data_IF_780034121029
#
_entry.id   IF_780034121029
#
_cell.length_a   1.000
_cell.length_b   1.000
_cell.length_c   1.000
_cell.angle_alpha   90.00
_cell.angle_beta   90.00
_cell.angle_gamma   90.00
#
_symmetry.space_group_name_H-M   'P 1'
#
loop_
_entity.id
_entity.type
_entity.pdbx_description
1 polymer ?
#
# COMPACT_ATOMS: atom_id res chain seq x y z
N UNK A 1 -11.12 23.01 -5.30
CA UNK A 1 -11.03 23.29 -3.88
C UNK A 1 -9.18 23.23 -3.63
N UNK A 2 -8.81 23.76 -3.14
CA UNK A 2 -7.52 24.31 -2.35
C UNK A 2 -6.96 22.71 -1.82
N UNK A 3 -5.52 22.62 -2.45
CA UNK A 3 -4.89 21.29 -1.59
C UNK A 3 -3.51 21.40 -0.87
N UNK A 4 -3.21 22.96 -1.31
CA UNK A 4 -1.71 23.76 -0.49
C UNK A 4 -1.35 22.64 1.17
N UNK A 5 -2.57 22.64 1.38
CA UNK A 5 -2.08 22.22 2.73
C UNK A 5 -2.24 20.67 2.68
N UNK A 6 -2.44 19.84 1.81
CA UNK A 6 -2.38 18.01 1.73
C UNK A 6 -0.74 17.60 1.73
N UNK A 7 -0.58 16.94 2.12
CA UNK A 7 0.83 16.09 1.92
C UNK A 7 0.04 14.72 2.01
N UNK A 8 0.65 14.10 0.87
CA UNK A 8 0.88 12.19 0.52
C UNK A 8 2.09 12.16 1.15
N UNK A 9 1.80 10.68 2.11
CA UNK A 9 3.02 9.85 2.62
C UNK A 9 2.71 8.64 1.84
N UNK A 10 3.75 7.92 1.44
CA UNK A 10 3.68 6.80 0.36
C UNK A 10 4.80 6.36 1.36
N UNK A 11 3.86 4.92 2.23
CA UNK A 11 4.54 4.00 3.31
C UNK A 11 4.84 2.77 2.08
N UNK A 12 6.39 2.46 1.71
CA UNK A 12 6.67 1.83 0.46
C UNK A 12 7.78 0.90 1.64
N UNK A 13 6.60 0.07 2.38
CA UNK A 13 7.03 -1.18 2.97
C UNK A 13 6.52 -2.75 2.24
N UNK A 14 7.37 -3.42 2.76
CA UNK A 14 6.48 -5.22 2.31
C UNK A 14 7.58 -5.25 0.93
N UNK A 15 8.13 -6.64 1.30
CA UNK A 15 8.49 -7.63 0.56
C UNK A 15 8.11 -8.20 -0.93
N UNK A 16 6.41 -8.43 -0.55
CA UNK A 16 5.66 -9.25 -1.66
C UNK A 16 5.98 -10.61 -1.68
N UNK A 17 6.75 -11.49 -0.70
CA UNK A 17 7.28 -12.28 -0.87
C UNK A 17 6.30 -13.56 -1.43
N UNK A 18 5.07 -13.83 -1.65
CA UNK A 18 4.71 -14.29 -2.62
C UNK A 18 4.13 -14.30 -4.38
N UNK A 19 5.44 -13.16 -4.77
CA UNK A 19 5.64 -12.85 -5.87
C UNK A 19 7.16 -12.96 -5.69
N UNK A 20 7.78 -14.16 -5.17
CA UNK A 20 9.28 -14.74 -4.95
C UNK A 20 9.05 -15.61 -6.51
N UNK A 21 9.93 -16.09 -7.34
CA UNK A 21 11.63 -15.17 -7.25
C UNK A 21 11.28 -13.96 -7.84
N UNK A 22 10.75 -13.08 -8.30
CA UNK A 22 10.23 -11.73 -8.74
C UNK A 22 10.79 -11.04 -8.06
N UNK A 23 9.80 -10.75 -6.81
CA UNK A 23 10.27 -10.08 -5.70
C UNK A 23 11.32 -10.72 -4.27
N UNK A 24 12.01 -9.83 -3.79
CA UNK A 24 13.29 -10.26 -2.81
C UNK A 24 13.37 -9.18 -1.55
N UNK A 25 13.97 -9.50 -0.68
CA UNK A 25 14.08 -8.79 0.26
C UNK A 25 14.94 -7.03 -0.07
N UNK A 26 16.01 -7.75 -1.21
CA UNK A 26 16.13 -6.47 -1.75
C UNK A 26 16.05 -5.43 -2.48
N UNK A 27 14.77 -6.57 -3.33
CA UNK A 27 14.33 -5.70 -4.22
C UNK A 27 12.71 -6.07 -3.97
N UNK A 28 12.09 -5.32 -3.19
CA UNK A 28 10.55 -5.52 -2.82
C UNK A 28 9.49 -5.14 -4.14
N UNK A 29 8.13 -5.81 -3.80
CA UNK A 29 7.25 -5.43 -5.71
C UNK A 29 7.27 -4.20 -5.55
N UNK A 30 7.23 -3.61 -4.70
CA UNK A 30 6.78 -1.75 -5.39
C UNK A 30 7.81 -1.31 -5.72
N UNK A 31 9.06 -2.13 -6.29
CA UNK A 31 10.29 -1.49 -7.01
C UNK A 31 9.98 -2.31 -8.82
N UNK A 32 8.92 -3.01 -8.84
CA UNK A 32 8.27 -3.56 -10.39
C UNK A 32 7.18 -3.37 -11.30
N UNK A 33 7.68 -2.80 -12.23
CA UNK A 33 6.43 -2.69 -13.22
C UNK A 33 5.70 -4.18 -13.58
N UNK A 34 4.54 -4.36 -12.47
CA UNK A 34 3.72 -5.48 -12.31
C UNK A 34 2.40 -5.48 -13.47
N UNK A 35 2.46 -4.61 -14.43
CA UNK A 35 1.20 -4.26 -15.71
C UNK A 35 2.01 -4.01 -16.84
N UNK A 36 2.92 -4.33 -16.70
CA UNK A 36 3.82 -3.92 -18.16
C UNK A 36 3.49 -2.62 -18.62
N UNK A 37 3.51 -1.44 -17.95
CA UNK A 37 2.62 -0.54 -18.26
C UNK A 37 4.34 0.76 -18.35
N UNK A 38 5.52 0.21 -18.03
CA UNK A 38 6.83 0.75 -18.01
C UNK A 38 6.90 1.67 -17.14
N UNK A 39 5.73 1.55 -15.91
CA UNK A 39 6.02 2.30 -14.64
C UNK A 39 6.20 1.29 -13.68
N UNK A 40 6.88 1.56 -12.40
CA UNK A 40 6.78 0.42 -11.17
C UNK A 40 5.77 0.97 -10.49
N UNK A 41 5.34 -0.02 -10.00
CA UNK A 41 3.98 0.47 -8.61
C UNK A 41 4.59 1.80 -7.93
N UNK A 42 5.46 2.18 -7.42
CA UNK A 42 5.83 3.16 -6.00
C UNK A 42 6.20 4.45 -7.47
N UNK A 43 6.21 4.18 -8.51
CA UNK A 43 5.92 5.14 -9.68
C UNK A 43 4.66 5.93 -9.85
N UNK A 44 3.96 4.43 -10.48
CA UNK A 44 2.70 4.78 -10.46
C UNK A 44 1.51 5.71 -9.21
N UNK A 45 1.84 5.14 -8.47
CA UNK A 45 1.67 5.97 -6.88
C UNK A 45 1.82 6.84 -6.66
N UNK A 46 3.17 7.60 -6.93
CA UNK A 46 3.85 8.71 -6.48
C UNK A 46 3.13 10.28 -8.03
N UNK A 47 3.22 9.39 -9.19
CA UNK A 47 2.66 9.95 -10.47
C UNK A 47 0.94 10.68 -10.31
N UNK A 48 0.53 9.43 -9.55
CA UNK A 48 -0.95 9.82 -9.22
C UNK A 48 -1.46 10.80 -7.60
N UNK A 49 -0.36 10.41 -7.23
CA UNK A 49 -0.71 11.87 -5.59
C UNK A 49 -0.16 12.99 -6.33
N UNK A 50 1.02 12.97 -6.75
CA UNK A 50 1.47 14.49 -7.23
C UNK A 50 0.61 14.85 -7.98
N UNK A 51 -0.21 14.65 -9.17
CA UNK A 51 -1.12 15.31 -9.75
C UNK A 51 -2.56 15.68 -8.84
N UNK A 52 -2.48 15.22 -7.80
CA UNK A 52 -3.08 16.17 -6.91
C UNK A 52 -2.92 16.91 -5.97
N UNK A 53 -1.73 16.54 -5.48
CA UNK A 53 -1.04 17.68 -4.35
C UNK A 53 0.11 18.97 -4.62
N UNK A 54 0.39 17.91 -6.03
CA UNK A 54 2.07 18.80 -6.91
C UNK A 54 3.39 17.68 -6.17
N UNK A 55 4.39 17.70 -7.10
CA UNK A 55 5.58 16.62 -6.90
C UNK A 55 5.77 17.30 -4.86
N UNK A 56 5.89 18.53 -4.68
CA UNK A 56 6.51 19.03 -3.68
C UNK A 56 5.82 18.61 -2.25
N UNK A 57 4.73 17.80 -2.43
CA UNK A 57 3.85 17.52 -1.44
C UNK A 57 4.06 16.14 -1.22
N UNK A 58 4.42 15.17 -1.53
CA UNK A 58 4.84 13.60 -1.91
C UNK A 58 5.91 13.52 -0.81
N UNK A 59 5.51 12.75 -0.51
CA UNK A 59 7.22 12.41 0.57
C UNK A 59 6.85 10.40 0.83
N UNK A 60 7.35 9.71 0.69
CA UNK A 60 8.08 8.53 0.96
C UNK A 60 8.53 8.00 2.33
N UNK A 61 8.00 6.76 3.39
CA UNK A 61 8.63 6.30 4.27
C UNK A 61 9.41 4.97 3.58
N UNK A 62 10.39 4.26 4.22
CA UNK A 62 10.75 3.47 3.41
C UNK A 62 11.96 2.74 3.99
N UNK A 63 12.52 1.35 3.95
CA UNK A 63 13.45 0.76 4.96
C UNK A 63 15.02 1.52 4.14
N UNK A 64 15.71 1.78 5.18
CA UNK A 64 16.98 2.36 4.72
C UNK A 64 17.43 1.67 3.70
N UNK A 65 18.00 0.11 3.40
CA UNK A 65 17.95 -0.54 1.87
C UNK A 65 17.60 -0.14 0.91
N UNK A 66 16.54 0.20 0.93
CA UNK A 66 15.78 0.83 -0.45
C UNK A 66 15.84 2.28 -0.99
N UNK A 67 16.17 3.24 0.60
CA UNK A 67 16.41 4.62 -0.16
C UNK A 67 17.09 5.04 -1.55
N UNK A 68 18.45 4.36 -1.97
CA UNK A 68 18.67 4.84 -2.98
C UNK A 68 17.48 4.17 -4.39
N UNK A 69 17.19 3.34 -4.50
CA UNK A 69 16.51 2.38 -5.18
C UNK A 69 15.40 3.40 -5.67
N UNK A 70 14.47 4.19 -4.43
CA UNK A 70 13.42 4.65 -4.63
C UNK A 70 13.78 6.46 -5.11
N UNK A 71 14.81 6.90 -4.57
CA UNK A 71 15.43 8.00 -4.94
C UNK A 71 15.41 7.34 -6.61
N UNK A 72 16.05 6.44 -7.30
CA UNK A 72 16.48 6.43 -8.73
C UNK A 72 15.36 6.01 -9.52
N UNK A 73 14.20 5.86 -8.84
CA UNK A 73 12.85 5.46 -9.19
C UNK A 73 11.62 6.49 -9.35
N UNK A 74 12.03 7.56 -8.85
CA UNK A 74 11.43 8.95 -8.10
C UNK A 74 12.30 9.77 -7.92
N UNK A 75 13.18 10.30 -9.23
CA UNK A 75 13.85 11.69 -9.06
C UNK A 75 13.63 12.96 -8.92
N UNK A 76 11.98 13.23 -9.17
CA UNK A 76 11.47 14.43 -8.54
C UNK A 76 11.36 14.78 -7.21
N UNK A 77 11.15 13.47 -6.47
CA UNK A 77 11.34 13.83 -5.26
C UNK A 77 12.20 14.66 -4.22
N UNK A 78 11.59 15.38 -3.25
CA UNK A 78 12.64 16.37 -2.88
C UNK A 78 13.59 15.82 -2.07
N UNK A 79 15.13 16.37 -1.35
CA UNK A 79 16.35 16.07 -0.73
C UNK A 79 15.45 15.36 0.15
N UNK A 80 14.68 15.98 1.49
CA UNK A 80 13.96 15.57 2.29
C UNK A 80 12.80 15.23 2.66
N UNK A 81 12.48 14.67 1.02
CA UNK A 81 10.59 13.79 1.24
C UNK A 81 11.28 12.07 1.76
N UNK A 82 12.18 12.11 1.73
CA UNK A 82 12.52 10.30 1.86
C UNK A 82 12.36 10.16 3.28
N UNK A 83 12.05 9.45 4.43
CA UNK A 83 11.49 8.73 6.08
C UNK A 83 12.65 7.63 5.91
N UNK A 84 13.56 7.60 5.70
CA UNK A 84 14.05 6.05 5.97
C UNK A 84 14.27 4.94 7.35
N UNK A 85 13.63 4.22 7.24
CA UNK A 85 13.30 2.96 8.64
C UNK A 85 14.34 2.06 8.91
N UNK A 86 14.98 2.09 10.32
CA UNK A 86 16.47 1.19 10.20
C UNK A 86 15.70 0.00 10.66
N UNK A 87 14.26 -0.45 10.74
CA UNK A 87 13.76 -1.82 11.16
C UNK A 87 12.39 -1.52 10.88
N UNK A 88 11.68 -2.79 10.29
CA UNK A 88 10.01 -2.14 9.82
C UNK A 88 9.44 -2.70 11.06
N UNK A 89 8.71 -1.20 11.37
CA UNK A 89 7.67 -1.09 12.52
C UNK A 89 5.97 -1.28 12.24
N UNK A 90 5.85 -1.55 10.65
CA UNK A 90 4.18 -1.62 10.03
C UNK A 90 4.05 -0.21 9.57
N UNK A 91 2.52 0.04 9.34
CA UNK A 91 2.52 1.35 9.13
C UNK A 91 2.03 2.23 10.04
N UNK A 92 2.10 2.09 11.40
CA UNK A 92 1.78 3.27 12.28
C UNK A 92 2.92 4.25 12.65
N UNK A 93 4.00 3.54 12.16
CA UNK A 93 5.14 4.18 12.83
C UNK A 93 5.67 5.24 11.57
N UNK A 94 5.82 4.76 10.61
CA UNK A 94 6.10 4.96 9.13
C UNK A 94 5.09 6.47 8.60
N UNK A 95 3.76 6.14 9.27
CA UNK A 95 2.40 7.52 8.56
C UNK A 95 2.75 8.46 9.77
N UNK A 96 3.02 7.98 11.43
CA UNK A 96 3.62 8.80 12.14
C UNK A 96 5.26 9.68 12.60
N UNK A 97 5.87 9.24 12.24
CA UNK A 97 6.70 9.99 11.83
C UNK A 97 6.47 11.27 10.85
N UNK A 98 6.43 10.77 9.71
CA UNK A 98 6.13 11.66 8.48
C UNK A 98 5.11 12.37 8.69
N UNK A 99 3.91 12.44 9.49
CA UNK A 99 3.27 13.28 9.93
C UNK A 99 3.81 13.78 10.91
N UNK A 100 4.45 14.27 12.09
CA UNK A 100 5.03 14.67 12.98
C UNK A 100 6.00 15.52 12.65
N UNK A 101 7.28 15.02 11.71
CA UNK A 101 7.95 15.84 10.92
C UNK A 101 7.18 16.71 10.19
N UNK A 102 5.94 17.04 9.47
CA UNK A 102 5.46 17.91 8.29
C UNK A 102 4.75 18.49 9.24
N UNK A 103 3.91 18.08 10.22
CA UNK A 103 3.11 19.07 11.39
C UNK A 103 4.81 20.42 11.47
N UNK A 104 5.55 19.99 12.09
CA UNK A 104 6.48 20.61 12.30
C UNK A 104 7.17 21.36 11.27
N UNK A 105 7.21 21.09 10.23
CA UNK A 105 7.47 22.37 8.90
C UNK A 105 6.40 23.33 8.78
N UNK A 106 5.18 23.11 8.54
CA UNK A 106 4.29 23.23 7.65
C UNK A 106 2.54 23.71 8.88
N UNK A 107 2.53 23.43 10.10
CA UNK A 107 1.74 23.34 10.60
C UNK A 107 0.98 22.13 11.51
N UNK A 108 0.16 21.86 12.58
CA UNK A 108 -0.16 20.89 12.83
C UNK A 108 -1.60 21.21 12.50
N UNK A 109 -2.63 21.71 12.12
CA UNK A 109 -3.30 21.27 11.24
C UNK A 109 -3.45 21.24 9.43
N UNK A 110 -2.30 20.89 9.21
CA UNK A 110 -2.04 20.70 7.58
C UNK A 110 -2.88 19.17 7.32
N UNK A 111 -3.10 18.57 6.27
CA UNK A 111 -3.80 17.33 6.13
C UNK A 111 -2.83 16.40 5.83
N UNK A 112 -2.96 14.98 6.37
CA UNK A 112 -1.87 14.26 5.32
C UNK A 112 -2.84 13.06 4.74
N UNK A 113 -2.23 12.45 3.84
CA UNK A 113 -2.61 11.20 3.68
C UNK A 113 -1.81 9.84 3.36
N UNK A 114 -2.08 8.98 3.62
CA UNK A 114 -1.27 7.32 3.60
C UNK A 114 -1.76 6.67 2.96
N UNK A 115 -1.11 6.71 1.31
CA UNK A 115 -1.25 5.34 0.33
C UNK A 115 -0.13 4.40 -0.09
N UNK A 116 -0.71 2.94 0.14
CA UNK A 116 0.59 2.18 -0.14
C UNK A 116 1.14 2.12 -0.96
N UNK A 117 2.58 2.00 -1.59
CA UNK A 117 3.25 2.00 -2.81
C UNK A 117 3.28 1.25 -3.43
N UNK A 118 1.95 -0.07 -3.28
CA UNK A 118 1.90 -1.14 -4.17
C UNK A 118 0.68 -1.49 -4.47
N UNK A 119 -0.12 -0.76 -4.78
CA UNK A 119 -1.31 -0.58 -4.87
C UNK A 119 -1.90 -0.62 -6.77
N UNK A 120 -2.77 -1.26 -7.08
CA UNK A 120 -2.92 -0.95 -8.81
C UNK A 120 -4.38 -0.05 -8.93
N UNK A 121 -4.43 1.30 -9.27
CA UNK A 121 -5.41 2.06 -9.28
C UNK A 121 -5.17 2.86 -11.42
N UNK A 122 -6.95 2.51 -11.66
CA UNK A 122 -6.31 2.87 -13.19
C UNK A 122 -7.08 4.16 -13.61
N UNK A 123 -8.25 4.59 -12.59
CA UNK A 123 -8.87 5.66 -13.03
C UNK A 123 -8.68 6.60 -11.77
N UNK A 124 -7.09 7.53 -12.46
CA UNK A 124 -6.88 8.38 -11.57
C UNK A 124 -7.72 9.71 -11.46
N UNK A 125 -8.90 10.05 -12.10
CA UNK A 125 -9.69 10.84 -12.25
C UNK A 125 -10.70 10.44 -10.61
N UNK A 126 -11.27 9.62 -11.01
CA UNK A 126 -12.03 9.18 -9.84
C UNK A 126 -11.12 8.77 -8.51
N UNK A 127 -10.34 8.70 -8.52
CA UNK A 127 -9.23 8.11 -7.54
C UNK A 127 -9.22 9.81 -6.32
N UNK A 128 -8.78 10.60 -7.76
CA UNK A 128 -8.15 11.99 -7.13
C UNK A 128 -9.62 12.66 -6.99
N UNK A 129 -11.04 11.96 -7.42
CA UNK A 129 -12.31 12.98 -6.25
C UNK A 129 -12.51 12.38 -5.47
N UNK A 130 -12.42 10.97 -4.91
CA UNK A 130 -12.44 10.35 -3.48
C UNK A 130 -11.34 11.41 -2.71
N UNK A 131 -9.81 11.23 -3.22
CA UNK A 131 -9.32 11.78 -2.27
C UNK A 131 -9.27 13.48 -2.02
N UNK A 132 -10.14 14.17 -2.85
CA UNK A 132 -10.32 15.44 -2.65
C UNK A 132 -11.63 15.94 -1.89
N UNK A 133 -12.39 15.02 -1.56
CA UNK A 133 -13.44 14.26 -0.73
C UNK A 133 -13.14 13.61 0.37
N UNK A 134 -12.10 12.92 0.87
CA UNK A 134 -11.01 12.70 1.75
C UNK A 134 -10.66 13.84 2.57
N UNK A 135 -10.60 14.68 1.75
CA UNK A 135 -9.33 15.96 2.12
C UNK A 135 -10.44 16.58 2.99
N UNK A 136 -11.46 16.80 2.54
CA UNK A 136 -12.61 18.08 2.65
C UNK A 136 -13.15 17.16 4.05
N UNK A 137 -13.12 15.90 4.41
CA UNK A 137 -13.82 14.97 5.60
C UNK A 137 -12.92 15.46 6.68
N UNK A 138 -11.62 14.94 6.32
CA UNK A 138 -10.63 14.93 7.02
C UNK A 138 -10.20 16.65 7.99
N UNK A 139 -10.68 17.64 7.08
CA UNK A 139 -10.23 19.09 7.15
C UNK A 139 -11.87 19.57 9.11
N UNK A 140 -12.98 18.42 8.27
CA UNK A 140 -13.74 18.70 9.38
C UNK A 140 -13.58 17.77 10.50
N UNK A 141 -12.66 17.02 10.88
CA UNK A 141 -11.42 16.41 11.75
C UNK A 141 -11.56 14.82 12.16
N UNK A 142 -12.22 14.19 11.03
CA UNK A 142 -12.54 13.23 10.78
C UNK A 142 -10.96 12.23 10.50
N UNK A 143 -10.55 11.03 10.87
CA UNK A 143 -9.83 9.84 10.05
C UNK A 143 -10.51 9.66 8.89
N UNK A 144 -10.21 10.27 7.84
CA UNK A 144 -11.37 9.20 6.72
C UNK A 144 -10.68 8.44 5.71
N UNK A 145 -10.92 7.09 5.53
CA UNK A 145 -10.55 5.90 4.42
C UNK A 145 -11.58 6.00 3.43
N UNK A 146 -11.01 5.29 2.25
CA UNK A 146 -11.86 4.92 0.93
C UNK A 146 -12.14 4.02 0.82
N UNK A 147 -13.42 3.63 0.76
CA UNK A 147 -14.19 2.21 1.09
C UNK A 147 -14.24 1.85 -0.60
N UNK A 148 -13.63 0.64 -1.09
CA UNK A 148 -13.49 -0.37 -2.17
C UNK A 148 -15.21 -1.03 -2.28
N UNK A 149 -15.89 -0.99 -3.27
CA UNK A 149 -16.71 -2.30 -3.60
C UNK A 149 -16.19 -3.57 -3.53
N UNK A 150 -16.89 -3.99 -2.33
CA UNK A 150 -16.59 -5.19 -2.50
C UNK A 150 -17.19 -6.16 -4.08
N UNK A 151 -16.16 -6.87 -4.50
CA UNK A 151 -16.76 -7.77 -5.58
C UNK A 151 -16.94 -9.28 -4.95
N UNK A 152 -16.23 -9.85 -4.07
CA UNK A 152 -16.16 -11.28 -3.49
C UNK A 152 -16.12 -11.33 -1.83
N UNK A 153 -16.73 -11.63 -1.18
CA UNK A 153 -16.44 -11.98 0.30
C UNK A 153 -14.58 -12.61 0.00
N UNK A 154 -13.87 -11.95 0.81
CA UNK A 154 -12.55 -11.77 1.01
C UNK A 154 -12.11 -11.94 3.00
N UNK A 155 -11.30 -12.54 3.17
CA UNK A 155 -10.61 -12.99 4.19
C UNK A 155 -9.35 -12.04 4.58
N UNK A 156 -9.04 -11.58 3.67
CA UNK A 156 -7.57 -11.28 3.61
C UNK A 156 -7.82 -9.33 3.37
N UNK A 157 -8.95 -8.79 3.65
CA UNK A 157 -9.18 -7.11 3.82
C UNK A 157 -9.98 -6.80 4.74
N UNK A 158 -9.74 -5.66 5.31
CA UNK A 158 -10.66 -5.11 6.12
C UNK A 158 -11.97 -4.56 5.60
N UNK A 159 -12.99 -4.22 6.76
CA UNK A 159 -14.18 -4.46 6.06
C UNK A 159 -14.72 -3.02 6.96
N UNK A 160 -15.28 -1.89 5.64
CA UNK A 160 -15.95 -0.99 6.88
C UNK A 160 -17.33 -0.66 7.01
N UNK A 161 -17.83 -1.13 8.15
CA UNK A 161 -19.83 -0.66 7.66
C UNK A 161 -20.00 0.68 7.72
N UNK A 162 -20.67 1.35 6.31
CA UNK A 162 -20.83 2.40 6.01
C UNK A 162 -22.43 3.04 6.71
N UNK A 163 -21.73 3.75 7.39
CA UNK A 163 -23.12 4.52 8.50
C UNK A 163 -23.61 5.78 7.10
N UNK A 164 -24.04 6.87 8.18
CA UNK A 164 -25.27 7.76 7.75
C UNK A 164 -24.16 8.28 6.97
N UNK A 165 -24.86 9.17 5.86
CA UNK A 165 -24.23 10.12 5.07
C UNK A 165 -23.66 11.52 5.75
N UNK A 166 -22.87 12.25 5.45
CA UNK A 166 -22.23 13.52 6.19
C UNK A 166 -22.61 14.59 5.18
N UNK A 167 -22.98 14.33 3.73
CA UNK A 167 -23.20 15.11 3.59
C UNK A 167 -23.69 16.69 3.70
N UNK A 168 -24.49 16.93 4.35
CA UNK A 168 -25.12 18.16 5.19
C UNK A 168 -24.43 18.84 6.21
N UNK A 169 -22.89 18.14 6.84
CA UNK A 169 -22.12 18.69 7.53
C UNK A 169 -21.14 18.85 7.04
N UNK A 170 -20.81 18.34 5.50
CA UNK A 170 -19.49 18.28 4.87
C UNK A 170 -19.92 18.34 3.43
N UNK A 171 -20.84 19.49 3.30
CA UNK A 171 -20.66 19.99 1.49
C UNK A 171 -19.92 19.79 0.07
N UNK A 172 -18.34 20.13 0.86
CA UNK A 172 -17.12 19.51 -0.01
C UNK A 172 -17.05 17.69 -0.23
N UNK A 173 -17.98 17.14 0.81
CA UNK A 173 -17.54 15.73 0.74
C UNK A 173 -18.99 15.54 1.09
N UNK A 174 -19.66 15.73 -0.32
CA UNK A 174 -21.43 15.07 -0.66
C UNK A 174 -21.40 12.91 -0.35
N UNK A 175 -20.62 12.82 -0.40
CA UNK A 175 -20.07 11.15 -1.00
C UNK A 175 -19.70 10.45 0.62
N UNK A 176 -19.18 11.50 1.44
CA UNK A 176 -18.60 11.12 2.55
C UNK A 176 -19.65 10.14 3.59
N UNK A 177 -19.52 8.85 4.30
CA UNK A 177 -20.29 8.92 5.48
C UNK A 177 -19.37 8.63 7.20
N UNK A 178 -20.11 8.27 7.65
CA UNK A 178 -20.07 8.17 9.32
C UNK A 178 -19.12 6.88 9.10
N UNK A 179 -18.36 6.06 9.21
CA UNK A 179 -17.88 4.35 9.70
C UNK A 179 -18.62 3.99 11.04
N UNK A 180 -19.90 2.77 10.94
CA UNK A 180 -20.07 2.87 11.88
C UNK A 180 -19.69 1.61 13.00
N UNK A 181 -18.81 0.97 12.13
CA UNK A 181 -17.80 -0.15 12.28
C UNK A 181 -16.67 -0.28 11.68
N UNK A 182 -15.57 -0.98 12.04
CA UNK A 182 -14.07 -1.37 11.37
C UNK A 182 -13.73 -2.29 11.57
N UNK A 183 -13.84 -3.38 11.16
CA UNK A 183 -13.70 -5.09 11.04
C UNK A 183 -12.16 -5.32 10.33
N UNK A 184 -11.44 -5.56 10.59
CA UNK A 184 -10.00 -6.16 10.04
C UNK A 184 -9.94 -8.11 10.02
N UNK A 185 -10.06 -7.89 8.91
CA UNK A 185 -9.91 -9.56 8.24
C UNK A 185 -10.67 -10.33 8.74
N UNK A 186 -12.08 -10.14 8.61
CA UNK A 186 -13.24 -11.32 8.97
C UNK A 186 -12.90 -12.89 8.43
N UNK A 187 -13.73 -13.60 9.33
CA UNK A 187 -13.72 -15.31 8.68
C UNK A 187 -14.36 -15.10 7.53
N UNK A 188 -14.47 -16.35 6.56
CA UNK A 188 -15.13 -16.15 5.17
C UNK A 188 -16.91 -16.38 6.03
N UNK A 189 -17.45 -16.86 6.98
CA UNK A 189 -18.59 -16.37 6.68
C UNK A 189 -19.23 -15.13 7.51
N UNK A 190 -18.42 -14.91 8.09
CA UNK A 190 -18.76 -12.80 8.11
C UNK A 190 -18.79 -12.31 6.62
N UNK A 191 -17.04 -12.36 6.25
CA UNK A 191 -17.00 -11.79 4.98
C UNK A 191 -18.25 -11.81 4.13
N UNK A 192 -18.47 -13.09 4.21
CA UNK A 192 -20.11 -13.40 3.17
C UNK A 192 -21.20 -12.26 3.67
N UNK A 193 -21.74 -12.51 4.70
CA UNK A 193 -22.68 -11.99 5.29
C UNK A 193 -22.44 -10.20 4.87
N UNK A 194 -21.03 -9.91 4.97
CA UNK A 194 -20.97 -8.34 4.99
C UNK A 194 -21.57 -7.84 3.43
N UNK A 195 -20.75 -9.17 2.70
CA UNK A 195 -20.85 -9.02 1.03
C UNK A 195 -22.21 -8.39 1.05
N UNK A 196 -23.39 -9.67 1.45
CA UNK A 196 -24.22 -9.74 1.48
C UNK A 196 -25.68 -8.44 1.58
N UNK A 197 -25.22 -7.69 2.59
CA UNK A 197 -25.96 -6.71 2.68
C UNK A 197 -26.32 -5.27 2.40
N UNK A 198 -24.43 -5.53 1.30
CA UNK A 198 -23.96 -4.59 0.81
C UNK A 198 -23.86 -3.02 0.66
N UNK A 199 -23.83 -3.09 2.52
CA UNK A 199 -23.10 -2.11 3.46
C UNK A 199 -22.09 -1.80 3.66
N UNK A 200 -21.19 -3.27 3.74
CA UNK A 200 -19.69 -2.93 3.40
C UNK A 200 -18.64 -2.50 2.71
N UNK A 201 -17.86 -1.96 2.79
CA UNK A 201 -16.72 -1.62 1.77
C UNK A 201 -15.45 -2.41 2.07
N UNK A 202 -14.46 -2.73 1.67
CA UNK A 202 -13.25 -3.33 1.52
C UNK A 202 -12.49 -2.00 2.27
N UNK A 203 -11.63 -2.00 3.17
CA UNK A 203 -10.62 -0.87 3.51
C UNK A 203 -9.75 -1.35 2.53
N UNK A 204 -9.27 -0.63 1.69
CA UNK A 204 -7.89 -0.40 1.10
C UNK A 204 -6.65 -0.01 1.60
N UNK A 205 -6.73 -0.13 3.19
CA UNK A 205 -5.18 0.63 3.71
C UNK A 205 -5.50 2.26 3.64
N UNK A 206 -5.55 2.67 2.69
CA UNK A 206 -5.73 4.50 2.45
C UNK A 206 -6.20 5.55 3.68
N UNK A 207 -5.83 6.57 3.80
CA UNK A 207 -6.26 6.94 5.34
C UNK A 207 -5.79 8.59 5.20
N UNK A 208 -7.23 9.72 5.02
CA UNK A 208 -6.62 10.77 5.00
C UNK A 208 -7.16 11.90 6.33
N UNK A 209 -6.16 12.36 7.11
CA UNK A 209 -6.36 13.08 7.95
C UNK A 209 -5.64 14.12 8.57
N UNK A 210 -6.11 14.99 9.47
CA UNK A 210 -5.26 16.23 10.29
C UNK A 210 -4.44 15.58 10.88
N UNK A 211 -3.25 16.57 10.63
CA UNK A 211 -1.79 16.12 11.46
C UNK A 211 -2.33 16.18 13.14
N UNK A 212 -2.70 16.84 13.82
CA UNK A 212 -3.25 17.19 14.91
C UNK A 212 -4.39 15.90 15.59
N UNK A 213 -4.69 15.70 14.56
CA UNK A 213 -6.09 14.72 15.02
C UNK A 213 -5.11 13.38 15.19
N UNK A 214 -4.09 12.86 13.98
CA UNK A 214 -3.94 11.64 14.22
C UNK A 214 -2.50 11.46 15.70
N UNK A 215 -2.24 12.66 15.46
CA UNK A 215 -0.91 12.66 16.53
C UNK A 215 -1.50 12.39 18.09
N UNK A 216 -2.62 13.61 18.13
CA UNK A 216 -3.47 13.13 19.47
C UNK A 216 -4.36 12.07 19.11
N UNK A 217 -4.52 11.12 18.53
CA UNK A 217 -5.06 9.94 19.03
C UNK A 217 -4.02 8.67 19.38
N UNK A 218 -2.77 8.86 18.38
CA UNK A 218 -1.89 8.06 19.19
C UNK A 218 -1.58 8.37 20.55
N UNK A 219 -1.58 9.80 20.61
CA UNK A 219 -0.93 10.32 22.23
C UNK A 219 -2.21 9.73 22.88
N UNK A 220 -3.50 9.56 23.05
CA UNK A 220 -4.28 9.05 23.84
C UNK A 220 -4.06 7.16 23.92
N UNK A 221 -3.83 6.71 22.72
CA UNK A 221 -4.27 4.96 22.55
C UNK A 221 -2.79 4.45 22.65
N UNK A 222 -1.70 5.05 22.24
CA UNK A 222 0.12 4.70 22.06
C UNK A 222 0.54 5.61 22.49
N UNK A 223 0.79 6.40 23.87
CA UNK A 223 1.45 7.16 24.43
C UNK A 223 3.09 7.32 24.14
N UNK A 224 3.64 6.02 24.79
CA UNK A 224 4.74 5.21 24.36
C UNK A 224 5.35 6.09 23.06
N UNK A 225 4.48 5.06 21.96
CA UNK A 225 4.71 5.46 20.51
C UNK A 225 4.80 6.70 20.05
N UNK A 226 3.60 7.50 20.63
CA UNK A 226 3.76 8.93 20.42
C UNK A 226 5.15 9.91 20.77
N UNK A 227 5.23 9.51 22.44
CA UNK A 227 6.86 10.07 22.94
C UNK A 227 7.94 9.94 21.59
N UNK A 228 8.04 8.66 21.45
CA UNK A 228 9.14 7.95 20.93
C UNK A 228 9.30 8.87 19.03
N UNK A 229 8.14 8.80 18.63
CA UNK A 229 7.88 9.65 17.81
C UNK A 229 8.36 11.31 17.43
N UNK A 230 7.57 11.72 18.52
CA UNK A 230 7.55 13.08 19.06
C UNK A 230 9.14 13.86 18.85
N UNK A 231 10.19 13.08 19.66
CA UNK A 231 11.66 13.21 19.84
C UNK A 231 12.34 12.54 18.71
N UNK A 232 12.03 11.88 18.09
CA UNK A 232 12.87 11.74 16.47
C UNK A 232 12.29 12.84 15.42
N UNK A 233 11.06 13.65 15.75
CA UNK A 233 10.91 14.46 14.90
C UNK A 233 11.23 15.46 15.34
N UNK A 234 11.36 16.08 16.44
CA UNK A 234 11.99 17.05 17.39
C UNK A 234 13.61 17.25 16.61
N UNK A 235 14.36 16.28 16.56
CA UNK A 235 15.62 16.01 16.01
C UNK A 235 15.93 16.17 14.51
N UNK A 236 15.10 16.08 13.78
CA UNK A 236 14.95 15.77 12.68
C UNK A 236 15.69 16.45 11.69
N UNK A 237 15.52 18.43 11.47
CA UNK A 237 15.44 19.07 11.37
C UNK A 237 17.16 19.50 11.69
N UNK A 238 17.46 19.36 12.44
CA UNK A 238 18.48 19.55 13.52
C UNK A 238 19.81 19.47 12.83
N UNK A 239 19.83 18.18 12.16
CA UNK A 239 21.69 17.85 11.33
C UNK A 239 21.59 16.19 11.14
N UNK A 240 21.75 15.63 10.35
CA UNK A 240 22.20 14.41 10.11
C UNK A 240 22.40 13.60 10.94
N UNK A 241 23.50 13.73 12.08
CA UNK A 241 23.85 13.65 13.00
C UNK A 241 22.70 13.23 14.77
N UNK A 242 22.13 14.10 14.76
CA UNK A 242 21.32 13.93 15.76
C UNK A 242 20.47 13.76 15.34
N UNK A 243 19.73 13.71 14.07
CA UNK A 243 18.73 12.57 13.56
C UNK A 243 18.87 11.42 13.78
N UNK A 244 20.11 10.78 13.24
CA UNK A 244 20.48 9.53 13.57
C UNK A 244 20.69 9.09 14.57
N UNK A 245 21.10 10.07 15.50
CA UNK A 245 20.87 9.54 17.14
C UNK A 245 19.17 9.09 17.48
N UNK A 246 18.63 10.25 17.37
CA UNK A 246 17.21 9.94 17.83
C UNK A 246 17.08 9.07 16.87
N UNK A 247 16.69 8.36 16.03
CA UNK A 247 16.56 7.24 15.14
C UNK A 247 16.70 5.86 15.77
N UNK A 248 18.26 5.87 15.96
CA UNK A 248 18.96 4.46 16.59
C UNK A 248 18.55 4.19 18.14
N UNK A 249 18.16 5.53 18.87
CA UNK A 249 17.80 5.68 20.68
C UNK A 249 16.44 5.30 20.43
N UNK A 250 15.13 5.61 19.26
CA UNK A 250 13.76 5.97 19.84
C UNK A 250 13.50 4.53 18.89
N UNK A 251 13.39 4.29 17.53
CA UNK A 251 13.49 3.76 16.34
C UNK A 251 12.82 1.79 16.97
N UNK A 252 13.95 1.63 17.33
CA UNK A 252 14.06 -0.07 17.99
C UNK A 252 12.79 -0.30 19.63
N UNK A 253 12.33 0.17 20.11
CA UNK A 253 11.61 0.66 20.87
C UNK A 253 10.12 0.69 20.50
N UNK A 254 9.94 1.06 19.80
CA UNK A 254 8.73 1.18 19.21
C UNK A 254 7.93 0.12 19.02
N UNK A 255 6.49 0.49 18.94
CA UNK A 255 5.52 -1.01 18.91
C UNK A 255 5.89 -1.05 17.21
N UNK A 256 5.39 -2.39 17.00
CA UNK A 256 4.97 -2.89 15.79
C UNK A 256 3.84 -3.05 15.54
N UNK A 257 3.10 -2.02 14.82
CA UNK A 257 1.55 -2.36 14.89
C UNK A 257 1.04 -1.39 13.90
N UNK A 258 -0.17 -1.96 12.44
CA UNK A 258 -0.90 -1.11 11.62
C UNK A 258 -1.50 -0.06 12.48
N UNK A 259 -1.89 0.93 11.20
CA UNK A 259 -2.60 2.03 11.31
C UNK A 259 -3.98 1.41 11.94
N UNK A 260 -4.86 0.46 11.13
CA UNK A 260 -6.23 0.25 11.32
C UNK A 260 -6.50 -0.33 13.09
N UNK A 261 -5.44 -0.77 13.70
CA UNK A 261 -5.42 -1.54 14.67
C UNK A 261 -5.23 -0.27 16.00
N UNK A 262 -4.14 0.86 15.52
CA UNK A 262 -3.73 1.62 16.07
C UNK A 262 -4.50 2.93 16.11
N UNK A 263 -5.27 2.90 15.09
CA UNK A 263 -6.40 4.08 15.12
C UNK A 263 -7.41 4.34 14.86
N UNK A 264 -7.71 3.93 13.43
CA UNK A 264 -8.74 3.53 12.33
C UNK A 264 -10.20 2.40 13.07
N UNK A 265 -9.52 1.65 14.08
CA UNK A 265 -10.52 0.51 14.54
C UNK A 265 -11.32 1.08 16.27
N UNK A 266 -10.06 1.69 16.91
CA UNK A 266 -10.39 2.47 18.12
C UNK A 266 -11.54 3.63 17.59
N UNK A 267 -10.49 4.43 16.98
CA UNK A 267 -11.76 5.66 16.65
C UNK A 267 -12.74 5.39 15.91
N UNK A 268 -13.75 4.20 15.17
CA UNK A 268 -14.52 4.62 14.55
C UNK A 268 -15.94 4.13 15.43
N UNK A 269 -15.28 3.39 16.75
CA UNK A 269 -16.24 3.09 17.82
C UNK A 269 -16.57 4.48 18.25
N UNK A 270 -15.67 5.57 18.80
CA UNK A 270 -15.77 6.67 19.33
C UNK A 270 -16.60 8.08 18.40
N UNK A 271 -17.27 7.55 16.84
CA UNK A 271 -17.70 8.32 15.80
C UNK A 271 -16.54 8.96 15.07
N UNK A 272 -15.24 8.86 15.32
CA UNK A 272 -13.92 10.02 14.64
C UNK A 272 -13.96 9.40 13.30
N UNK A 273 -14.40 8.71 12.37
CA UNK A 273 -13.40 8.14 11.33
C UNK A 273 -14.95 8.24 10.40
N UNK A 274 -14.81 8.45 9.29
CA UNK A 274 -15.49 8.87 7.62
C UNK A 274 -15.13 7.76 6.58
N UNK A 275 -15.89 7.67 5.91
CA UNK A 275 -15.35 7.19 4.75
C UNK A 275 -16.27 7.51 3.94
N UNK A 276 -15.18 7.64 2.62
CA UNK A 276 -16.03 8.60 0.63
C UNK A 276 -15.59 6.92 0.00
N UNK A 277 -16.60 6.31 -0.75
CA UNK A 277 -16.69 5.51 -1.67
C UNK A 277 -15.66 5.62 -3.15
N UNK A 278 -14.57 4.78 -2.88
CA UNK A 278 -13.95 4.61 -4.27
C UNK A 278 -14.40 4.06 -5.35
N UNK A 279 -14.86 5.37 -5.70
CA UNK A 279 -15.00 4.81 -7.23
C UNK A 279 -14.48 4.55 -8.38
N UNK A 280 -13.80 3.55 -8.36
CA UNK A 280 -12.32 3.16 -8.84
C UNK A 280 -11.79 2.06 -9.29
N UNK A 281 -11.52 1.54 -9.97
CA UNK A 281 -11.03 -0.29 -9.53
C UNK A 281 -9.50 -0.31 -8.60
N UNK A 282 -9.64 -1.11 -8.12
CA UNK A 282 -8.53 -1.18 -7.22
C UNK A 282 -8.24 -2.70 -7.34
N UNK A 283 -7.08 -3.15 -6.55
CA UNK A 283 -6.04 -3.95 -6.30
C UNK A 283 -4.79 -3.87 -5.36
N UNK A 284 -4.62 -4.93 -4.50
CA UNK A 284 -3.41 -4.87 -3.80
C UNK A 284 -1.84 -5.15 -4.16
N UNK A 285 -1.99 -6.40 -4.97
CA UNK A 285 -1.61 -7.38 -5.96
C UNK A 285 -0.77 -8.48 -4.87
N UNK A 286 -1.73 -9.03 -4.36
CA UNK A 286 -1.15 -9.93 -3.39
C UNK A 286 -0.60 -11.31 -3.98
N UNK A 287 -0.33 -11.70 -5.10
CA UNK A 287 0.23 -12.66 -5.70
C UNK A 287 0.12 -12.70 -7.17
N UNK A 288 1.00 -14.10 -7.77
CA UNK A 288 0.71 -13.93 -9.25
C UNK A 288 -0.45 -14.05 -9.77
N UNK A 289 -1.34 -14.46 -9.08
CA UNK A 289 -3.00 -14.78 -9.73
C UNK A 289 -3.68 -13.58 -10.05
N UNK A 290 -3.64 -12.93 -9.21
CA UNK A 290 -4.18 -11.18 -8.97
C UNK A 290 -3.20 -10.22 -10.24
N UNK A 291 -2.02 -10.57 -10.38
CA UNK A 291 -1.00 -9.92 -11.28
C UNK A 291 -1.31 -10.52 -12.53
N UNK A 292 -1.69 -11.31 -13.14
CA UNK A 292 -2.25 -12.50 -13.94
C UNK A 292 -3.82 -11.78 -14.49
N UNK A 293 -4.33 -11.59 -13.01
CA UNK A 293 -6.13 -10.64 -13.13
C UNK A 293 -5.74 -9.45 -13.97
N UNK A 294 -5.10 -8.55 -14.02
CA UNK A 294 -4.62 -7.65 -14.21
C UNK A 294 -3.96 -7.54 -15.50
N UNK A 295 -3.23 -8.50 -16.11
CA UNK A 295 -2.43 -8.07 -17.38
C UNK A 295 -3.01 -8.65 -18.17
N UNK A 296 -3.42 -8.04 -19.59
CA UNK A 296 -3.87 -8.43 -20.94
C UNK A 296 -3.51 -9.90 -21.17
N UNK A 297 -4.25 -10.31 -21.92
CA UNK A 297 -3.85 -12.04 -22.47
C UNK A 297 -3.22 -11.58 -24.33
N UNK A 298 -2.24 -12.54 -24.22
CA UNK A 298 -1.23 -12.97 -25.28
C UNK A 298 -2.24 -13.62 -25.86
N UNK A 299 -2.16 -13.79 -27.01
CA UNK A 299 -3.19 -14.50 -27.90
C UNK A 299 -4.86 -15.08 -27.28
N UNK A 300 -5.10 -16.19 -27.70
CA UNK A 300 -6.45 -17.25 -27.74
C UNK A 300 -6.44 -17.35 -26.41
N UNK A 301 -5.39 -18.00 -25.79
CA UNK A 301 -5.51 -19.22 -24.65
C UNK A 301 -5.17 -18.18 -23.68
N UNK A 302 -5.69 -17.18 -23.07
CA UNK A 302 -5.45 -16.15 -22.22
C UNK A 302 -4.29 -16.59 -21.13
N UNK A 303 -2.58 -16.98 -22.10
CA UNK A 303 -1.62 -16.79 -21.24
C UNK A 303 -1.18 -14.91 -20.51
N UNK A 304 -0.70 -15.15 -19.70
CA UNK A 304 -0.53 -13.50 -19.07
C UNK A 304 0.82 -13.50 -19.37
N UNK A 305 1.66 -12.51 -19.90
CA UNK A 305 2.94 -12.37 -19.68
C UNK A 305 3.44 -11.47 -19.08
N UNK A 306 4.21 -11.89 -18.22
CA UNK A 306 4.65 -9.94 -17.62
C UNK A 306 6.17 -9.88 -18.04
N UNK A 307 6.80 -9.09 -18.90
CA UNK A 307 7.67 -9.05 -19.52
C UNK A 307 7.96 -8.97 -21.10
N UNK A 308 9.01 -9.84 -21.40
CA UNK A 308 9.47 -9.66 -22.90
C UNK A 308 8.78 -10.89 -23.73
N UNK A 309 7.31 -11.32 -24.30
CA UNK A 309 6.47 -12.12 -25.15
C UNK A 309 7.35 -13.35 -26.20
N UNK A 310 8.49 -12.40 -26.69
CA UNK A 310 8.81 -13.12 -27.91
C UNK A 310 9.83 -14.03 -26.93
N UNK A 311 10.18 -14.18 -26.27
CA UNK A 311 10.66 -15.75 -25.21
C UNK A 311 9.87 -16.43 -24.81
N UNK A 312 8.37 -16.08 -24.73
CA UNK A 312 7.72 -17.30 -24.39
C UNK A 312 6.94 -18.22 -25.72
N UNK A 313 6.65 -19.54 -25.74
CA UNK A 313 6.39 -20.15 -27.00
C UNK A 313 5.98 -21.12 -26.28
N UNK A 314 4.24 -21.14 -26.37
CA UNK A 314 3.25 -22.28 -26.16
C UNK A 314 2.57 -22.53 -27.16
N UNK A 315 2.45 -24.08 -27.39
CA UNK A 315 1.70 -25.54 -27.54
C UNK A 315 0.92 -26.01 -26.65
N UNK A 316 -0.71 -26.07 -27.41
CA UNK A 316 -1.67 -26.62 -26.43
C UNK A 316 -1.52 -26.36 -25.06
N UNK A 317 -1.25 -24.92 -24.51
CA UNK A 317 -1.24 -24.54 -23.46
C UNK A 317 -2.20 -23.61 -22.98
N UNK A 318 -2.84 -22.98 -22.22
CA UNK A 318 -3.31 -21.52 -21.14
C UNK A 318 -4.03 -21.52 -20.40
N UNK A 319 -4.21 -20.13 -20.20
CA UNK A 319 -4.69 -19.44 -18.85
C UNK A 319 -3.36 -19.33 -17.65
N UNK A 320 -1.91 -19.90 -18.29
CA UNK A 320 -0.84 -19.31 -17.78
C UNK A 320 -0.26 -17.94 -17.56
N UNK A 321 0.34 -17.74 -16.40
CA UNK A 321 1.10 -16.65 -16.10
C UNK A 321 2.44 -16.79 -15.77
N UNK A 322 3.15 -16.08 -16.74
CA UNK A 322 4.99 -16.07 -17.13
C UNK A 322 5.62 -15.25 -17.22
N UNK A 323 6.37 -15.05 -16.32
CA UNK A 323 7.44 -13.93 -16.48
C UNK A 323 9.05 -14.27 -17.10
N UNK A 324 9.65 -13.94 -18.08
CA UNK A 324 10.56 -14.83 -18.99
C UNK A 324 11.43 -13.41 -18.27
N UNK A 325 12.36 -13.54 -17.26
CA UNK A 325 12.81 -12.71 -16.15
C UNK A 325 14.53 -13.08 -16.91
N UNK A 326 14.60 -14.06 -16.70
CA UNK A 326 15.84 -14.92 -16.31
C UNK A 326 16.90 -15.00 -17.77
N UNK A 327 16.19 -14.54 -19.11
CA UNK A 327 17.14 -14.58 -20.33
C UNK A 327 17.13 -15.30 -21.16
N UNK A 328 16.06 -16.42 -21.15
CA UNK A 328 16.02 -17.85 -21.56
C UNK A 328 14.40 -17.70 -22.40
N UNK A 329 14.24 -18.67 -23.08
CA UNK A 329 13.22 -19.08 -23.75
C UNK A 329 12.14 -20.12 -22.80
N UNK A 330 11.10 -19.78 -22.67
CA UNK A 330 10.22 -20.48 -22.07
C UNK A 330 8.96 -20.98 -23.10
N UNK A 331 9.35 -22.59 -22.89
CA UNK A 331 8.40 -23.10 -23.85
C UNK A 331 7.73 -24.02 -23.02
N UNK A 332 5.96 -23.83 -23.67
CA UNK A 332 4.65 -24.40 -22.90
C UNK A 332 4.09 -25.49 -23.55
N UNK A 333 4.12 -26.87 -23.08
CA UNK A 333 3.61 -27.93 -23.77
C UNK A 333 2.49 -28.78 -22.95
N UNK A 334 1.09 -28.17 -23.70
CA UNK A 334 -0.17 -29.20 -22.74
C UNK A 334 -0.43 -28.93 -21.44
N UNK A 335 0.43 -27.75 -20.93
CA UNK A 335 0.30 -27.39 -19.49
C UNK A 335 -0.70 -25.99 -19.53
N UNK A 336 -1.52 -26.00 -18.42
CA UNK A 336 -2.82 -25.22 -18.42
C UNK A 336 -2.59 -24.45 -16.92
N UNK A 337 -3.29 -23.61 -16.62
CA UNK A 337 -3.20 -22.77 -15.40
C UNK A 337 -1.84 -22.62 -14.56
N UNK A 338 -1.12 -22.84 -15.54
CA UNK A 338 0.62 -22.94 -14.15
C UNK A 338 1.40 -21.46 -13.84
N UNK A 339 2.17 -21.18 -12.75
CA UNK A 339 3.05 -19.74 -12.99
C UNK A 339 4.16 -20.46 -13.21
N UNK A 340 4.70 -19.71 -14.09
CA UNK A 340 6.26 -19.63 -14.63
C UNK A 340 7.01 -18.47 -14.24
N UNK A 341 7.84 -18.39 -13.25
CA UNK A 341 8.77 -17.94 -13.10
C UNK A 341 10.15 -17.58 -13.08
N UNK A 342 10.81 -17.33 -14.51
CA UNK A 342 11.79 -17.37 -14.64
C UNK A 342 12.66 -16.16 -14.41
N UNK A 343 13.73 -16.33 -13.58
CA UNK A 343 14.76 -14.66 -12.72
C UNK A 343 16.15 -15.42 -13.29
N UNK A 344 17.26 -14.57 -13.11
CA UNK A 344 18.74 -15.10 -13.66
C UNK A 344 19.01 -16.66 -12.78
N UNK A 345 18.60 -16.69 -11.57
CA UNK A 345 19.38 -17.17 -10.36
C UNK A 345 18.23 -17.87 -10.23
N UNK A 346 16.78 -17.82 -10.21
CA UNK A 346 15.89 -18.96 -9.94
C UNK A 346 14.63 -19.40 -10.66
N UNK A 347 13.75 -20.43 -10.49
CA UNK A 347 12.78 -20.31 -11.38
C UNK A 347 11.65 -21.20 -10.69
N UNK A 348 10.41 -20.72 -10.87
CA UNK A 348 9.46 -20.87 -9.87
C UNK A 348 8.23 -21.42 -11.48
N UNK A 349 7.85 -22.77 -10.77
CA UNK A 349 6.81 -23.59 -11.49
C UNK A 349 5.67 -23.86 -10.29
N UNK A 350 4.59 -23.57 -10.24
CA UNK A 350 3.44 -23.48 -9.65
C UNK A 350 2.47 -23.77 -10.03
N UNK A 351 1.42 -24.54 -10.03
CA UNK A 351 -0.74 -24.32 -10.11
C UNK A 351 -0.45 -22.68 -10.11
N UNK A 352 -1.40 -22.38 -10.75
CA UNK A 352 -1.93 -20.71 -10.53
C UNK A 352 -2.66 -21.13 -9.66
N UNK A 353 -3.45 -21.78 -9.37
CA UNK A 353 -4.32 -21.99 -7.81
C UNK A 353 -3.67 -22.14 -6.43
N UNK A 354 -2.57 -22.22 -6.33
CA UNK A 354 -1.43 -22.61 -5.02
C UNK A 354 -0.49 -21.01 -5.63
N UNK A 355 -0.58 -19.82 -6.04
CA UNK A 355 -0.17 -18.70 -5.79
C UNK A 355 0.14 -18.09 -4.29
N UNK A 356 -0.74 -18.26 -3.45
CA UNK A 356 -0.87 -17.94 -2.12
C UNK A 356 0.10 -18.39 -1.39
N UNK A 357 0.55 -19.77 -1.26
CA UNK A 357 1.66 -20.89 -0.94
C UNK A 357 3.31 -20.57 -1.21
N UNK A 358 3.33 -19.42 -2.26
CA UNK A 358 4.70 -19.08 -2.65
C UNK A 358 5.03 -18.79 -1.54
N UNK A 359 4.39 -17.55 -0.49
CA UNK A 359 5.38 -17.25 0.74
C UNK A 359 5.45 -18.46 1.55
N UNK A 360 5.16 -19.77 1.71
CA UNK A 360 5.66 -21.08 2.02
C UNK A 360 6.68 -21.40 1.74
N UNK A 361 6.49 -21.33 0.35
CA UNK A 361 8.52 -21.89 -0.48
C UNK A 361 9.64 -21.01 -0.30
N UNK A 362 9.29 -19.82 -0.21
CA UNK A 362 10.28 -18.69 0.64
C UNK A 362 10.50 -19.31 1.83
N UNK A 363 9.57 -19.40 3.09
CA UNK A 363 10.17 -20.33 4.04
C UNK A 363 10.75 -21.57 4.14
N UNK A 364 10.63 -21.87 3.06
CA UNK A 364 10.95 -23.28 2.93
C UNK A 364 12.40 -23.32 2.23
N UNK A 365 12.57 -22.20 1.52
CA UNK A 365 14.29 -22.29 0.68
C UNK A 365 15.03 -21.40 1.72
N UNK A 366 14.72 -20.63 3.19
CA UNK A 366 15.47 -20.35 3.63
C UNK A 366 15.54 -21.39 4.64
N UNK A 367 15.30 -22.30 5.50
CA UNK A 367 15.29 -23.36 5.77
C UNK A 367 16.61 -24.12 4.98
N UNK A 368 16.64 -24.37 4.04
CA UNK A 368 17.45 -25.06 3.08
C UNK A 368 19.06 -24.63 3.18
N UNK A 369 18.75 -23.12 3.77
CA UNK A 369 19.93 -21.75 3.81
C UNK A 369 20.12 -21.30 2.52
N UNK A 370 19.22 -20.85 1.41
CA UNK A 370 19.19 -20.48 0.48
C UNK A 370 18.71 -19.20 0.20
N UNK A 371 19.52 -18.51 1.31
CA UNK A 371 19.17 -16.74 1.65
C UNK A 371 19.99 -16.39 0.29
N UNK A 372 20.42 -16.56 -0.29
CA UNK A 372 21.10 -15.88 -1.49
C UNK A 372 20.48 -15.55 -2.50
N UNK A 373 18.97 -16.38 -2.57
CA UNK A 373 17.45 -15.96 -3.56
C UNK A 373 16.38 -15.44 -2.77
N UNK A 374 16.58 -14.77 -1.26
CA UNK A 374 15.17 -14.77 -1.16
C UNK A 374 14.84 -12.48 -0.70
#
# INVERSE_FOLDING_TARGET
MDLDDFYAIIPAGGVGTRLWPLSRQARPKFLYDLLGSGRTMIQGTFDRLAGICGEGHVVVSTGQRHVDQVRQQLPKLGDEAVFAEPVPRDSTAAIALATAVLSRRHGDRIVVGSFAADHVIRDDRAFGRSVRQAVAAARAGYVTTIGIAASRPSTAFGYIHQGPSLADEIPDAPDAHLVSEFVEKPDASTAQAYLSTGEYRWNAGMFVMRADVVLGCLKRYLPELHSSIMAIAEAWDRGADERQEAMEQYWPGIQKIAFDYAVAEPLSTAGGVAMVPGGFDWDDIGDFNSVAGLLPSSGRRNIKILGDSDQVVSLDSGGDMVVPDGGRTIALLGVDDMIVVDTPDALLVAPRARSQEVKDMVGKLSQYGRDDIL
#
